data_IF_479666561119
#
_entry.id   IF_479666561119
#
_cell.length_a   1.000
_cell.length_b   1.000
_cell.length_c   1.000
_cell.angle_alpha   90.00
_cell.angle_beta   90.00
_cell.angle_gamma   90.00
#
_symmetry.space_group_name_H-M   'P 1'
#
loop_
_entity.id
_entity.type
_entity.pdbx_description
1 polymer ?
#
# COMPACT_ATOMS: atom_id res chain seq x y z
N UNK A 1 0.32 18.88 1.29
CA UNK A 1 0.98 19.45 2.47
C UNK A 1 2.46 18.63 2.83
N UNK A 2 2.60 17.41 2.32
CA UNK A 2 4.32 16.75 2.93
C UNK A 2 5.12 17.21 1.80
N UNK A 3 4.90 17.84 0.92
CA UNK A 3 5.89 18.85 -0.53
C UNK A 3 6.14 20.45 -0.14
N UNK A 4 5.08 20.91 0.60
CA UNK A 4 5.43 22.62 1.14
C UNK A 4 6.04 21.94 2.91
N UNK A 5 5.94 21.27 3.44
CA UNK A 5 6.10 21.44 4.96
C UNK A 5 7.17 20.61 5.56
N UNK A 6 7.09 19.32 4.73
CA UNK A 6 8.55 18.43 5.15
C UNK A 6 8.73 18.15 4.13
N UNK A 7 9.41 18.59 3.32
CA UNK A 7 10.73 18.53 2.01
C UNK A 7 10.37 17.33 1.24
N UNK A 8 9.22 16.63 1.11
CA UNK A 8 8.97 15.78 0.29
C UNK A 8 9.73 16.17 -1.68
N UNK A 9 10.46 15.38 -2.01
CA UNK A 9 10.81 15.61 -3.28
C UNK A 9 10.92 14.14 -3.61
N UNK A 10 10.47 14.29 -5.08
CA UNK A 10 10.57 12.79 -5.96
C UNK A 10 11.15 13.55 -7.40
N UNK A 11 12.03 11.67 -7.33
CA UNK A 11 12.84 11.80 -8.24
C UNK A 11 13.12 10.45 -8.89
N UNK A 12 13.58 10.01 -9.67
CA UNK A 12 13.52 8.51 -10.69
C UNK A 12 14.19 7.53 -9.81
N UNK A 13 14.01 7.35 -8.79
CA UNK A 13 13.82 6.28 -7.36
C UNK A 13 12.56 6.46 -6.16
N UNK A 14 12.23 7.84 -6.33
CA UNK A 14 10.98 8.08 -5.69
C UNK A 14 9.97 8.72 -6.09
N UNK A 15 8.99 8.16 -6.45
CA UNK A 15 7.81 8.56 -7.01
C UNK A 15 6.73 8.21 -5.84
N UNK A 16 5.64 9.53 -6.23
CA UNK A 16 4.80 9.74 -5.61
C UNK A 16 3.33 9.38 -6.07
N UNK A 17 2.71 8.67 -6.49
CA UNK A 17 1.19 8.11 -7.12
C UNK A 17 -0.10 8.74 -6.05
N UNK A 18 -0.70 9.44 -6.33
CA UNK A 18 -1.72 10.09 -5.48
C UNK A 18 -3.11 9.37 -6.39
N UNK A 19 -3.85 7.98 -5.99
CA UNK A 19 -4.35 7.01 -6.84
C UNK A 19 -5.09 6.08 -5.20
N UNK A 20 -5.80 5.54 -5.77
CA UNK A 20 -6.93 4.81 -4.48
C UNK A 20 -5.69 3.30 -4.79
N UNK A 21 -5.14 3.05 -3.44
CA UNK A 21 -4.13 2.49 -3.08
C UNK A 21 -4.84 0.66 -3.69
N UNK A 22 -6.29 -0.07 -3.52
CA UNK A 22 -6.56 -0.87 -3.72
C UNK A 22 -6.58 -1.17 -5.18
N UNK A 23 -7.09 -0.18 -6.27
CA UNK A 23 -7.12 0.34 -7.35
C UNK A 23 -5.72 -0.11 -8.22
N UNK A 24 -4.51 1.03 -7.40
CA UNK A 24 -3.31 0.59 -8.11
C UNK A 24 -2.69 -0.72 -7.80
N UNK A 25 -2.89 -1.53 -6.87
CA UNK A 25 -2.14 -2.24 -6.46
C UNK A 25 -2.72 -3.65 -7.89
N UNK A 26 -3.97 -3.28 -8.04
CA UNK A 26 -4.78 -4.09 -9.25
C UNK A 26 -4.32 -4.19 -10.25
N UNK A 27 -3.74 -2.43 -10.78
CA UNK A 27 -3.22 -2.16 -12.16
C UNK A 27 -1.99 -2.80 -12.16
N UNK A 28 -1.17 -2.27 -10.75
CA UNK A 28 0.12 -3.14 -11.30
C UNK A 28 0.03 -4.75 -11.61
N UNK A 29 -0.88 -5.39 -11.08
CA UNK A 29 -0.76 -7.07 -10.77
C UNK A 29 -0.84 -6.66 -12.67
N UNK A 30 -1.87 -6.25 -13.55
CA UNK A 30 -2.50 -6.33 -14.86
C UNK A 30 -1.23 -5.97 -15.90
N UNK A 31 -0.19 -5.13 -15.06
CA UNK A 31 0.79 -4.27 -15.98
C UNK A 31 2.21 -4.90 -15.77
N UNK A 32 1.52 -6.49 -14.75
CA UNK A 32 3.21 -7.35 -14.63
C UNK A 32 4.07 -6.63 -13.69
N UNK A 33 3.98 -5.65 -12.92
CA UNK A 33 4.75 -5.36 -11.91
C UNK A 33 4.91 -6.13 -10.98
N UNK A 34 6.53 -5.98 -9.89
CA UNK A 34 6.80 -6.33 -9.16
C UNK A 34 7.55 -5.68 -8.07
N UNK A 35 6.96 -5.89 -6.78
CA UNK A 35 8.04 -5.40 -5.43
C UNK A 35 8.95 -6.41 -4.94
N UNK A 36 10.18 -6.03 -4.64
CA UNK A 36 10.99 -6.45 -3.13
C UNK A 36 9.94 -6.73 -2.31
N UNK A 37 9.30 -5.35 -2.03
CA UNK A 37 8.48 -5.43 -0.51
C UNK A 37 7.74 -4.19 -0.68
N UNK A 38 6.77 -4.62 0.05
CA UNK A 38 5.13 -3.68 0.37
C UNK A 38 5.39 -3.05 1.89
N UNK A 39 5.23 -2.09 2.07
CA UNK A 39 4.69 -1.65 3.19
C UNK A 39 3.08 -0.82 3.21
N UNK A 40 2.62 -1.58 4.41
CA UNK A 40 1.43 -1.18 4.40
C UNK A 40 1.09 -0.18 5.44
N UNK A 41 0.75 1.10 5.62
CA UNK A 41 1.01 2.03 6.44
C UNK A 41 -0.50 2.91 6.02
N UNK A 42 -1.69 2.56 6.24
CA UNK A 42 -2.72 3.12 5.52
C UNK A 42 -3.80 2.93 6.92
N UNK A 43 -3.92 4.14 7.67
CA UNK A 43 -4.99 3.75 8.75
C UNK A 43 -5.94 5.03 8.77
N UNK A 44 -6.95 4.48 9.46
CA UNK A 44 -8.66 4.78 9.47
C UNK A 44 -8.14 5.85 10.84
N UNK A 45 -8.84 7.31 10.87
CA UNK A 45 -8.94 8.09 12.33
C UNK A 45 -10.61 7.60 12.59
N UNK A 46 -10.99 6.75 12.00
CA UNK A 46 -13.00 6.71 12.40
C UNK A 46 -12.45 5.89 13.66
N UNK A 47 -12.89 6.15 15.21
CA UNK A 47 -13.15 5.62 16.12
C UNK A 47 -13.88 4.49 16.37
N UNK A 48 -15.07 4.12 15.19
CA UNK A 48 -15.94 3.29 15.05
C UNK A 48 -15.59 1.96 14.11
N UNK A 49 -14.25 2.42 13.20
CA UNK A 49 -13.71 0.94 12.42
C UNK A 49 -13.11 -0.42 13.43
N UNK A 50 -13.34 -1.59 12.89
CA UNK A 50 -13.02 -2.41 13.18
C UNK A 50 -12.00 -2.76 13.22
N UNK A 51 -11.06 -2.22 12.55
CA UNK A 51 -9.59 -2.14 12.40
C UNK A 51 -8.76 -0.83 12.10
N UNK A 52 -8.11 0.09 12.76
CA UNK A 52 -7.43 1.19 12.97
C UNK A 52 -6.32 0.98 11.79
N UNK A 53 -5.36 0.23 11.82
CA UNK A 53 -4.44 0.31 10.88
C UNK A 53 -4.32 -1.78 10.86
N UNK A 54 -4.84 -2.15 9.53
CA UNK A 54 -4.76 -1.14 8.03
C UNK A 54 -6.27 -0.88 7.59
N UNK A 55 -6.49 -0.13 7.47
CA UNK A 55 -8.31 0.40 6.90
C UNK A 55 -8.36 -1.00 6.20
N UNK A 56 -9.68 -1.34 6.42
CA UNK A 56 -10.53 -2.15 6.13
C UNK A 56 -10.42 -3.29 4.43
N UNK A 57 -10.38 -1.94 3.71
CA UNK A 57 -10.24 -2.03 2.44
C UNK A 57 -9.28 -2.93 1.74
N UNK A 58 -7.79 -2.88 2.75
CA UNK A 58 -6.84 -3.33 2.25
C UNK A 58 -6.68 -4.94 2.64
N UNK A 59 -7.46 -4.93 3.76
CA UNK A 59 -7.87 -6.51 3.88
C UNK A 59 -9.02 -7.67 3.34
N UNK A 60 -9.22 -6.98 2.86
CA UNK A 60 -10.37 -7.99 1.18
C UNK A 60 -9.54 -8.82 0.88
N UNK A 61 -9.83 -10.19 0.88
CA UNK A 61 -9.05 -11.51 -0.07
C UNK A 61 -8.78 -10.84 -1.61
N UNK A 62 -9.42 -9.87 -2.17
CA UNK A 62 -8.72 -9.29 -3.57
C UNK A 62 -7.45 -8.76 -3.44
N UNK A 63 -7.40 -7.69 -2.26
CA UNK A 63 -6.17 -6.96 -2.06
C UNK A 63 -5.39 -7.96 -1.43
N UNK A 64 -5.32 -8.26 -1.01
CA UNK A 64 -4.08 -9.39 -0.18
C UNK A 64 -4.01 -10.01 -1.40
N UNK A 65 -4.49 -10.58 -2.32
CA UNK A 65 -4.32 -11.45 -2.92
C UNK A 65 -3.14 -10.80 -4.65
N UNK A 66 -4.02 -9.45 -4.68
CA UNK A 66 -3.28 -9.16 -5.38
C UNK A 66 -2.08 -7.84 -4.77
N UNK A 67 -1.92 -7.94 -3.46
CA UNK A 67 -0.24 -7.45 -3.11
C UNK A 67 0.75 -8.70 -2.78
N UNK A 68 0.13 -9.59 -2.46
CA UNK A 68 0.90 -10.60 -2.45
C UNK A 68 1.23 -11.22 -3.95
N UNK A 69 0.65 -11.22 -5.34
CA UNK A 69 1.06 -11.14 -6.44
C UNK A 69 1.95 -10.81 -6.81
N UNK A 70 2.20 -9.30 -6.25
CA UNK A 70 3.12 -8.21 -7.01
C UNK A 70 4.51 -8.58 -6.06
N UNK A 71 3.85 -8.97 -4.88
CA UNK A 71 5.66 -10.20 -4.32
C UNK A 71 5.98 -11.18 -4.80
N UNK A 72 7.78 -10.33 -5.25
CA UNK A 72 8.14 -12.18 -5.88
C UNK A 72 8.30 -13.51 -4.30
N UNK A 73 8.85 -14.26 -4.58
CA UNK A 73 8.67 -15.35 -3.94
C UNK A 73 9.38 -15.12 -2.62
N UNK A 74 10.38 -14.05 -2.53
CA UNK A 74 11.49 -13.65 -1.68
C UNK A 74 10.68 -11.78 -1.16
N UNK A 75 9.81 -11.67 -1.34
CA UNK A 75 9.28 -10.54 -1.14
C UNK A 75 8.68 -10.68 0.29
N UNK A 76 8.86 -9.10 0.90
CA UNK A 76 8.60 -8.95 2.60
C UNK A 76 7.22 -8.29 1.84
N UNK A 77 6.41 -8.29 3.16
CA UNK A 77 4.81 -7.67 3.35
C UNK A 77 5.39 -7.28 4.90
N UNK A 78 5.27 -5.81 5.39
CA UNK A 78 5.28 -5.14 6.41
C UNK A 78 4.22 -4.17 6.23
N UNK A 79 3.20 -4.45 7.67
CA UNK A 79 2.30 -3.64 7.71
C UNK A 79 2.09 -2.93 9.21
N UNK A 80 1.90 -1.79 9.83
CA UNK A 80 1.87 -1.16 10.92
C UNK A 80 0.88 -2.22 12.24
N UNK A 81 0.07 -2.72 11.90
CA UNK A 81 -0.80 -3.18 12.84
C UNK A 81 -1.28 -5.11 12.22
N UNK A 82 -0.91 -5.95 12.03
CA UNK A 82 -1.27 -6.79 11.78
C UNK A 82 -1.81 -7.75 12.66
N UNK A 83 -2.50 -7.66 13.24
CA UNK A 83 -3.71 -8.83 14.32
C UNK A 83 -4.02 -9.94 13.65
#
# INVERSE_FOLDING_TARGET
MAKKWFSLETDYRYDVVVEDGVQYFRRCVEQGERFDAIMLDACSLDLEANFTCPIEVFLTEEAIKNMAALLGQRGSFVCDECG
#
